data_IF_700453760488
#
_entry.id   IF_700453760488
#
_cell.length_a   1.000
_cell.length_b   1.000
_cell.length_c   1.000
_cell.angle_alpha   90.00
_cell.angle_beta   90.00
_cell.angle_gamma   90.00
#
_symmetry.space_group_name_H-M   'P 1'
#
loop_
_entity.id
_entity.type
_entity.pdbx_description
1 polymer ?
#
# COMPACT_ATOMS: atom_id res chain seq x y z
N UNK A 1 -11.01 9.77 23.35
CA UNK A 1 -11.27 8.38 22.84
C UNK A 1 -9.79 7.50 22.41
N UNK A 2 -10.02 6.26 23.08
CA UNK A 2 -8.58 5.48 22.39
C UNK A 2 -9.43 5.10 21.29
N UNK A 3 -8.25 5.31 19.59
CA UNK A 3 -8.80 5.01 18.57
C UNK A 3 -8.47 3.25 18.46
N UNK A 4 -9.74 2.96 17.72
CA UNK A 4 -9.86 1.30 17.77
C UNK A 4 -8.95 0.68 16.54
N UNK A 5 -8.34 -0.63 17.12
CA UNK A 5 -7.19 -0.59 16.08
C UNK A 5 -7.80 -1.12 14.77
N UNK A 6 -7.00 -1.00 13.70
CA UNK A 6 -7.47 -1.57 12.34
C UNK A 6 -7.10 -2.99 11.73
N UNK A 7 -6.32 -3.51 12.79
CA UNK A 7 -5.71 -5.05 12.66
C UNK A 7 -6.73 -6.12 13.71
N UNK A 8 -7.51 -5.32 14.08
CA UNK A 8 -8.76 -6.10 14.97
C UNK A 8 -9.70 -7.55 14.16
N UNK A 9 -9.80 -6.86 13.09
CA UNK A 9 -10.78 -7.24 11.91
C UNK A 9 -10.44 -7.27 10.80
N UNK A 10 -9.65 -6.72 10.16
CA UNK A 10 -8.64 -6.67 8.99
C UNK A 10 -7.36 -7.31 9.53
N UNK A 11 -6.82 -8.10 7.81
CA UNK A 11 -5.21 -8.95 7.52
C UNK A 11 -4.66 -7.12 7.22
N UNK A 12 -3.60 -6.99 7.33
CA UNK A 12 -2.70 -5.83 7.62
C UNK A 12 -2.70 -4.96 5.77
N UNK A 13 -2.74 -5.62 4.84
CA UNK A 13 -2.94 -4.92 3.48
C UNK A 13 -4.00 -4.56 3.27
N UNK A 14 -5.14 -5.31 3.59
CA UNK A 14 -6.90 -5.33 3.66
C UNK A 14 -7.03 -3.37 3.71
N UNK A 15 -6.38 -3.90 5.81
CA UNK A 15 -6.71 -2.13 6.23
C UNK A 15 -6.05 -1.13 5.45
N UNK A 16 -4.69 -0.92 5.06
CA UNK A 16 -3.83 -0.24 4.43
C UNK A 16 -4.70 0.17 2.93
N UNK A 17 -5.48 -0.48 2.23
CA UNK A 17 -6.30 -0.76 1.21
C UNK A 17 -7.52 0.20 1.55
N UNK A 18 -7.94 -0.09 2.81
CA UNK A 18 -9.13 0.31 3.70
C UNK A 18 -8.68 2.04 3.80
N UNK A 19 -7.91 2.58 4.25
CA UNK A 19 -7.25 3.25 4.74
C UNK A 19 -7.24 4.50 3.75
N UNK A 20 -6.80 4.32 2.83
CA UNK A 20 -6.51 4.54 1.34
C UNK A 20 -7.47 4.80 0.38
N UNK A 21 -8.67 4.05 1.21
CA UNK A 21 -10.33 4.09 0.30
C UNK A 21 -9.87 3.74 -1.10
N UNK A 22 -8.86 2.50 -1.42
CA UNK A 22 -8.50 1.21 -2.62
C UNK A 22 -9.26 0.39 -2.71
N UNK A 23 -9.38 -0.56 -3.45
CA UNK A 23 -9.52 -2.15 -3.90
C UNK A 23 -7.75 -2.44 -3.82
N UNK A 24 -8.00 -3.87 -2.95
CA UNK A 24 -6.70 -4.61 -3.26
C UNK A 24 -6.59 -5.11 -4.86
N UNK A 25 -4.92 -4.88 -5.34
CA UNK A 25 -5.42 -5.08 -6.99
C UNK A 25 -4.73 -5.98 -6.66
N UNK A 26 -4.18 -7.06 -7.31
CA UNK A 26 -2.95 -7.82 -8.27
C UNK A 26 -3.16 -7.38 -9.60
N UNK A 27 -1.16 -7.57 -9.26
CA UNK A 27 -0.77 -7.36 -11.16
C UNK A 27 -1.51 -8.55 -12.13
N UNK A 28 -1.41 -8.58 -13.58
CA UNK A 28 -1.36 -9.39 -14.69
C UNK A 28 -0.38 -10.11 -14.02
N UNK A 29 -0.38 -11.96 -14.18
CA UNK A 29 0.63 -12.73 -13.91
C UNK A 29 1.22 -12.48 -15.60
N UNK A 30 2.53 -12.54 -15.28
CA UNK A 30 3.43 -12.38 -16.73
C UNK A 30 3.58 -11.19 -17.51
N UNK A 31 3.29 -10.23 -16.99
CA UNK A 31 2.90 -8.92 -17.81
C UNK A 31 4.31 -8.28 -16.82
N UNK A 32 4.69 -7.10 -17.55
CA UNK A 32 5.97 -6.53 -17.07
C UNK A 32 5.27 -5.31 -16.42
N UNK A 33 5.40 -4.68 -15.03
CA UNK A 33 4.79 -3.75 -14.26
C UNK A 33 5.02 -2.63 -15.11
N UNK A 34 3.66 -1.97 -15.44
CA UNK A 34 4.08 -0.57 -15.96
C UNK A 34 4.44 0.47 -15.21
N UNK A 35 4.42 1.88 -15.97
CA UNK A 35 5.29 2.85 -14.64
C UNK A 35 3.97 3.33 -13.93
N UNK A 36 2.74 3.00 -14.28
CA UNK A 36 1.48 3.39 -13.32
C UNK A 36 0.24 2.12 -13.73
N UNK A 37 -0.16 2.30 -11.99
CA UNK A 37 -0.76 1.24 -11.60
C UNK A 37 -2.46 1.93 -11.42
N UNK A 38 -3.60 1.21 -12.09
CA UNK A 38 -4.68 1.75 -12.01
C UNK A 38 -5.38 0.83 -10.65
N UNK A 39 -5.81 1.60 -9.66
CA UNK A 39 -6.31 1.04 -8.42
C UNK A 39 -7.91 1.74 -8.09
N UNK A 40 -8.80 0.67 -8.06
CA UNK A 40 -10.04 0.75 -7.90
C UNK A 40 -10.44 1.63 -6.72
N UNK A 41 -11.21 3.03 -6.92
CA UNK A 41 -11.60 3.64 -5.82
C UNK A 41 -12.93 3.41 -4.54
N UNK A 42 -12.83 2.90 -3.50
CA UNK A 42 -14.04 2.90 -2.93
C UNK A 42 -14.80 3.95 -2.52
N UNK A 43 -14.16 4.88 -2.14
CA UNK A 43 -14.35 5.77 -1.91
C UNK A 43 -13.88 7.74 -2.27
N UNK A 44 -14.05 8.61 -2.80
CA UNK A 44 -13.16 9.63 -3.26
C UNK A 44 -12.64 10.53 -1.75
N UNK A 45 -11.56 9.86 -0.74
CA UNK A 45 -11.26 10.22 0.04
C UNK A 45 -10.27 9.60 0.43
N UNK A 46 -8.93 10.43 0.95
CA UNK A 46 -7.52 9.91 1.58
C UNK A 46 -6.87 9.35 0.38
N UNK A 47 -6.78 9.64 -0.86
CA UNK A 47 -6.28 9.17 -1.93
C UNK A 47 -4.66 8.74 -1.66
N UNK A 48 -4.32 7.59 -2.14
CA UNK A 48 -2.84 7.60 -2.29
C UNK A 48 -2.42 8.07 -2.76
N UNK A 49 -1.10 8.36 -3.19
CA UNK A 49 -0.01 9.30 -4.14
C UNK A 49 0.80 8.19 -4.85
N UNK A 50 1.16 7.29 -4.43
CA UNK A 50 2.16 6.08 -5.16
C UNK A 50 1.67 4.52 -5.16
N UNK A 51 1.84 3.87 -5.85
CA UNK A 51 2.03 2.45 -5.39
C UNK A 51 3.07 1.84 -5.24
N UNK A 52 3.35 0.99 -3.87
CA UNK A 52 4.62 0.35 -3.94
C UNK A 52 4.61 -1.04 -4.78
N UNK A 53 5.54 -1.27 -5.41
CA UNK A 53 5.38 -2.44 -6.04
C UNK A 53 6.74 -3.40 -5.03
N UNK A 54 6.68 -4.38 -4.31
CA UNK A 54 7.16 -5.36 -3.39
C UNK A 54 7.50 -6.73 -4.03
N UNK A 55 9.26 -6.66 -3.98
CA UNK A 55 9.58 -7.45 -4.35
C UNK A 55 10.34 -8.62 -3.35
N UNK A 56 10.36 -9.78 -3.25
CA UNK A 56 11.20 -10.68 -2.34
C UNK A 56 12.71 -10.81 -3.16
N UNK A 57 13.53 -10.32 -2.11
CA UNK A 57 14.81 -10.18 -2.47
C UNK A 57 15.36 -11.81 -2.65
N UNK A 58 15.05 -12.66 -2.24
CA UNK A 58 15.31 -14.28 -1.98
C UNK A 58 15.08 -14.71 -3.34
N UNK A 59 14.09 -14.18 -4.15
CA UNK A 59 13.59 -15.56 -4.78
C UNK A 59 13.89 -15.18 -6.11
N UNK A 60 14.80 -15.76 -6.54
CA UNK A 60 15.23 -16.17 -8.42
C UNK A 60 13.73 -16.07 -9.13
N UNK A 61 12.81 -16.68 -9.02
CA UNK A 61 11.45 -16.84 -9.87
C UNK A 61 10.88 -15.38 -10.09
N UNK A 62 10.31 -15.25 -11.18
CA UNK A 62 9.52 -14.27 -11.59
C UNK A 62 7.84 -14.07 -10.56
N UNK A 63 8.04 -13.74 -9.32
CA UNK A 63 7.03 -14.01 -8.25
C UNK A 63 6.07 -12.51 -8.75
N UNK A 64 5.13 -12.78 -8.91
CA UNK A 64 4.67 -11.30 -8.94
C UNK A 64 4.16 -10.28 -7.37
N UNK A 65 4.76 -9.26 -7.85
CA UNK A 65 4.80 -8.19 -6.80
C UNK A 65 3.65 -7.90 -5.59
N UNK A 66 3.54 -7.75 -4.57
CA UNK A 66 2.87 -7.38 -3.49
C UNK A 66 2.64 -6.12 -4.17
N UNK A 67 1.41 -5.30 -5.01
CA UNK A 67 0.95 -3.97 -4.73
C UNK A 67 0.65 -3.34 -3.53
N UNK A 68 1.16 -1.98 -2.81
CA UNK A 68 0.56 -1.51 -1.64
C UNK A 68 0.80 -0.34 -1.47
N UNK A 69 -0.77 0.40 -1.69
CA UNK A 69 -1.04 1.84 -1.86
C UNK A 69 -0.36 2.75 -0.72
N UNK A 70 0.14 3.86 -1.53
CA UNK A 70 0.81 5.02 0.08
C UNK A 70 0.87 6.26 -0.05
N UNK A 71 0.78 6.79 0.77
CA UNK A 71 0.69 8.43 0.37
C UNK A 71 2.55 8.57 0.83
N UNK A 72 2.97 9.19 -0.24
CA UNK A 72 4.21 9.86 -0.11
C UNK A 72 4.97 10.85 0.83
N UNK A 73 4.06 12.15 1.35
CA UNK A 73 4.59 12.82 2.14
C UNK A 73 4.66 11.72 3.62
N UNK A 74 3.01 10.87 3.93
CA UNK A 74 3.12 10.28 5.00
C UNK A 74 4.43 9.32 5.37
N UNK A 75 5.06 8.84 4.07
CA UNK A 75 6.00 8.11 4.07
C UNK A 75 6.93 9.03 4.36
N UNK A 76 7.34 9.59 3.66
CA UNK A 76 8.48 10.42 4.17
C UNK A 76 8.70 11.34 5.28
N UNK A 77 7.16 11.26 6.04
CA UNK A 77 7.32 11.95 7.31
C UNK A 77 7.84 10.34 8.34
N UNK A 78 7.28 9.59 8.23
CA UNK A 78 7.21 8.27 9.03
C UNK A 78 8.79 7.87 8.72
N UNK A 79 9.38 7.23 7.67
CA UNK A 79 10.67 6.81 7.12
C UNK A 79 11.76 8.25 6.94
N UNK A 80 12.62 7.21 6.97
CA UNK A 80 13.98 8.09 6.90
C UNK A 80 14.97 7.79 5.51
N UNK A 81 14.29 6.78 4.79
CA UNK A 81 14.87 6.28 3.77
C UNK A 81 14.03 7.07 2.44
N UNK A 82 15.05 7.56 1.74
CA UNK A 82 13.83 8.92 0.62
C UNK A 82 13.88 7.71 -0.60
N UNK A 83 12.32 7.01 -1.12
CA UNK A 83 12.34 6.05 -1.97
C UNK A 83 11.57 6.99 -2.73
N UNK A 84 10.86 8.05 -2.14
CA UNK A 84 10.07 8.75 -2.79
C UNK A 84 10.95 10.37 -3.11
N UNK A 85 10.54 10.74 -4.30
CA UNK A 85 10.94 12.03 -4.26
C UNK A 85 10.13 13.25 -3.37
N UNK A 86 10.17 14.11 -3.43
CA UNK A 86 9.75 14.73 -2.77
C UNK A 86 8.62 15.87 -3.26
N UNK A 87 7.02 15.74 -2.86
CA UNK A 87 6.27 16.44 -3.43
C UNK A 87 6.32 17.24 -3.85
N UNK A 88 5.88 18.30 -4.88
CA UNK A 88 6.24 19.57 -5.60
C UNK A 88 4.94 20.46 -4.70
N UNK A 89 5.40 21.96 -4.19
CA UNK A 89 4.73 22.61 -3.30
C UNK A 89 3.51 22.57 -4.64
N UNK A 90 2.43 22.73 -3.83
CA UNK A 90 1.25 22.57 -4.79
C UNK A 90 0.21 21.20 -5.38
N UNK A 91 1.09 20.03 -4.96
CA UNK A 91 0.72 19.12 -5.40
C UNK A 91 -0.42 18.59 -5.03
N UNK A 92 -1.77 17.95 -5.55
CA UNK A 92 -2.74 17.68 -5.06
C UNK A 92 -2.69 16.33 -5.04
N UNK A 93 -3.73 15.61 -4.14
CA UNK A 93 -4.00 14.08 -4.35
C UNK A 93 -4.35 13.57 -5.64
N UNK A 94 -4.40 12.37 -6.44
CA UNK A 94 -4.41 11.92 -7.69
C UNK A 94 -5.88 11.77 -7.37
N UNK A 95 -6.60 12.25 -8.67
CA UNK A 95 -8.18 12.78 -8.89
C UNK A 95 -8.84 11.33 -9.35
N UNK A 96 -9.73 10.53 -8.77
CA UNK A 96 -10.27 9.10 -9.59
C UNK A 96 -11.04 9.79 -10.94
N UNK A 97 -10.59 9.01 -11.96
CA UNK A 97 -11.68 8.53 -13.02
C UNK A 97 -12.51 7.54 -13.27
N UNK A 98 -13.28 7.56 -14.47
CA UNK A 98 -14.22 6.67 -15.16
C UNK A 98 -12.95 5.40 -15.77
N UNK A 99 -12.77 4.18 -15.01
CA UNK A 99 -11.92 3.71 -15.88
C UNK A 99 -13.02 3.03 -17.16
N UNK A 100 -12.19 3.42 -18.26
CA UNK A 100 -12.96 3.25 -19.54
C UNK A 100 -13.92 1.92 -20.08
N UNK A 101 -13.08 0.67 -19.49
CA UNK A 101 -13.85 -0.03 -19.78
C UNK A 101 -14.67 -0.82 -18.68
N UNK A 102 -14.46 -0.44 -17.91
CA UNK A 102 -15.43 -0.94 -16.64
C UNK A 102 -16.68 0.29 -15.92
N UNK A 103 -16.12 1.08 -16.17
CA UNK A 103 -16.93 2.45 -15.22
C UNK A 103 -16.83 2.74 -13.77
N UNK A 104 -15.63 1.83 -13.58
CA UNK A 104 -15.34 1.94 -12.09
C UNK A 104 -14.30 3.01 -12.03
N UNK A 105 -14.54 4.22 -10.61
CA UNK A 105 -14.00 4.66 -10.20
C UNK A 105 -12.61 4.45 -9.77
N UNK A 106 -11.54 5.05 -10.45
CA UNK A 106 -10.16 4.18 -10.09
C UNK A 106 -9.10 5.51 -10.06
N UNK A 107 -8.11 5.33 -9.82
CA UNK A 107 -6.74 5.89 -9.57
C UNK A 107 -5.66 5.37 -10.39
N UNK A 108 -4.99 6.24 -11.13
CA UNK A 108 -3.40 5.57 -11.85
C UNK A 108 -2.46 6.46 -10.70
N UNK A 109 -1.62 5.39 -10.69
CA UNK A 109 -0.69 5.93 -9.18
C UNK A 109 0.69 5.45 -10.50
N UNK A 110 1.37 6.46 -10.16
CA UNK A 110 3.19 6.27 -9.88
C UNK A 110 3.48 4.58 -9.20
N UNK A 111 4.17 3.54 -10.35
CA UNK A 111 4.50 2.75 -9.11
C UNK A 111 6.24 2.51 -8.70
N UNK A 112 6.42 2.72 -7.50
CA UNK A 112 7.44 2.69 -6.62
C UNK A 112 7.96 1.01 -6.64
N UNK A 113 9.18 0.31 -7.49
CA UNK A 113 9.96 -1.23 -7.18
C UNK A 113 10.22 -0.99 -6.03
N UNK A 114 10.43 -1.97 -4.91
CA UNK A 114 11.52 -2.21 -3.72
C UNK A 114 11.41 -3.49 -3.68
N UNK A 115 12.62 -3.86 -3.60
CA UNK A 115 13.19 -5.43 -3.12
C UNK A 115 13.61 -5.38 -1.54
N UNK A 116 12.32 -6.75 -0.78
CA UNK A 116 12.34 -6.66 0.61
C UNK A 116 12.62 -7.81 0.88
N UNK A 117 13.16 -7.87 2.46
CA UNK A 117 13.39 -9.17 2.94
C UNK A 117 12.04 -10.43 2.85
N UNK A 118 11.18 -9.41 3.38
CA UNK A 118 10.09 -10.10 3.74
C UNK A 118 8.93 -9.44 2.88
N UNK A 119 8.06 -9.58 1.74
CA UNK A 119 6.81 -9.36 1.05
C UNK A 119 5.83 -8.67 1.93
N UNK A 120 5.41 -10.11 3.00
CA UNK A 120 4.30 -10.01 3.87
C UNK A 120 4.15 -9.86 5.23
N UNK A 121 5.55 -9.00 5.60
CA UNK A 121 5.76 -7.90 6.95
C UNK A 121 5.49 -6.45 6.44
N UNK A 122 5.58 -6.43 5.24
CA UNK A 122 5.87 -4.93 4.89
C UNK A 122 4.22 -4.19 5.07
N UNK A 123 3.32 -4.82 4.48
CA UNK A 123 2.22 -4.01 4.93
C UNK A 123 1.86 -3.77 6.40
N UNK A 124 2.28 -4.76 7.23
CA UNK A 124 2.58 -4.33 8.61
C UNK A 124 3.11 -3.39 9.37
N UNK A 125 4.19 -3.42 8.87
CA UNK A 125 5.34 -2.34 9.35
C UNK A 125 5.11 -1.12 8.52
N UNK A 126 4.27 -0.87 7.83
CA UNK A 126 3.46 0.32 7.10
C UNK A 126 2.68 1.10 8.02
N UNK A 127 1.58 0.35 8.10
CA UNK A 127 0.91 0.68 9.34
C UNK A 127 1.37 1.22 11.02
N UNK A 128 2.63 0.37 11.24
CA UNK A 128 2.71 1.13 12.51
C UNK A 128 3.90 2.44 12.06
N UNK A 129 4.38 2.17 11.03
CA UNK A 129 5.58 3.44 10.78
C UNK A 129 5.19 4.40 9.91
N UNK A 130 3.88 4.58 9.76
CA UNK A 130 2.66 5.23 8.89
C UNK A 130 1.78 6.47 10.58
N UNK A 131 2.42 5.66 11.48
CA UNK A 131 0.94 5.88 12.34
C UNK A 131 -0.06 5.81 12.43
N UNK A 132 -0.54 4.50 11.49
CA UNK A 132 -2.29 4.62 11.05
C UNK A 132 -2.46 3.07 12.02
N UNK A 133 -1.54 2.35 13.04
CA UNK A 133 -1.77 1.45 13.86
C UNK A 133 -1.11 1.83 15.08
N UNK A 134 -1.46 2.06 16.48
CA UNK A 134 -0.39 1.92 17.61
C UNK A 134 -0.81 1.29 18.64
N UNK A 135 -1.51 0.38 18.78
CA UNK A 135 -1.26 -0.94 19.47
C UNK A 135 -0.46 -2.10 19.05
N UNK A 136 0.31 -1.92 19.90
CA UNK A 136 1.39 -2.61 19.63
C UNK A 136 1.63 -4.20 19.91
N UNK A 137 0.84 -4.23 20.47
CA UNK A 137 -0.08 -5.88 21.69
C UNK A 137 -0.79 -6.34 20.04
N UNK A 138 -1.17 -5.79 19.05
CA UNK A 138 -1.90 -6.36 17.57
C UNK A 138 -0.92 -6.42 16.86
N UNK A 139 0.46 -5.98 16.57
CA UNK A 139 1.53 -5.95 16.08
C UNK A 139 2.33 -7.50 16.30
N UNK A 140 2.39 -7.71 17.79
CA UNK A 140 3.02 -8.74 18.50
C UNK A 140 1.99 -10.18 18.12
N UNK A 141 0.89 -10.10 17.75
CA UNK A 141 -0.16 -11.15 17.16
C UNK A 141 0.47 -11.28 16.24
N UNK A 142 0.57 -10.56 15.16
CA UNK A 142 0.46 -10.21 13.72
C UNK A 142 1.86 -11.03 13.53
N UNK A 143 2.82 -11.07 14.36
CA UNK A 143 3.92 -11.64 14.10
C UNK A 143 4.27 -12.83 14.48
N UNK A 144 3.47 -13.45 14.98
CA UNK A 144 3.00 -15.15 15.65
C UNK A 144 3.31 -15.78 14.51
N UNK A 145 3.26 -16.68 14.11
CA UNK A 145 3.26 -17.76 13.11
C UNK A 145 2.10 -18.33 13.09
N UNK A 146 0.74 -17.96 12.55
CA UNK A 146 -0.07 -19.19 12.88
C UNK A 146 0.03 -20.81 13.42
N UNK A 147 -0.01 -20.94 14.11
CA UNK A 147 0.31 -22.28 14.99
C UNK A 147 -0.73 -23.09 13.53
N UNK A 148 0.27 -24.26 13.10
CA UNK A 148 -0.25 -25.56 12.97
C UNK A 148 -1.48 -25.93 13.01
#
# INVERSE_FOLDING_TARGET
MPRPSLLGSMEPLDALCQHFNVVKTSPASGIPLPRYFDMPVTRDAHMPSHALALYQSTTTSYIQPLIVPIDADMYNNGFRVDIFPPSAPGSTSPVPYPHPNSGTLTVSLPIVPVSVPHIASIPLLLLFGLGLETQTNSLALHLLTPQV
#
